data_IF_076591385165
#
_entry.id   IF_076591385165
#
_cell.length_a   1.000
_cell.length_b   1.000
_cell.length_c   1.000
_cell.angle_alpha   90.00
_cell.angle_beta   90.00
_cell.angle_gamma   90.00
#
_symmetry.space_group_name_H-M   'P 1'
#
loop_
_entity.id
_entity.type
_entity.pdbx_description
1 polymer ?
#
# COMPACT_ATOMS: atom_id res chain seq x y z
N UNK A 1 13.60 24.51 -4.55
CA UNK A 1 12.32 23.72 -3.82
C UNK A 1 11.15 24.34 -3.07
N UNK A 2 10.40 23.10 -3.82
CA UNK A 2 8.97 24.30 -3.63
C UNK A 2 8.11 23.92 -2.19
N UNK A 3 8.04 24.72 -1.24
CA UNK A 3 7.16 24.78 -0.19
C UNK A 3 6.56 23.62 0.02
N UNK A 4 6.82 23.03 1.21
CA UNK A 4 5.84 21.26 1.04
C UNK A 4 4.21 21.56 0.82
N UNK A 5 3.60 22.30 1.30
CA UNK A 5 2.07 23.83 0.98
C UNK A 5 1.85 23.26 -0.35
N UNK A 6 2.39 23.90 -1.41
CA UNK A 6 2.20 23.76 -2.36
C UNK A 6 2.20 22.91 -2.71
N UNK A 7 3.16 21.72 -3.04
CA UNK A 7 3.09 20.18 -3.29
C UNK A 7 1.60 19.60 -3.25
N UNK A 8 1.51 19.87 -2.54
CA UNK A 8 0.13 19.47 -1.79
C UNK A 8 -1.28 20.19 -2.41
N UNK A 9 -1.05 21.56 -2.53
CA UNK A 9 -2.55 22.18 -2.80
C UNK A 9 -2.68 21.50 -4.71
N UNK A 10 -1.32 21.13 -5.37
CA UNK A 10 -1.48 20.86 -6.95
C UNK A 10 -1.77 19.12 -6.47
N UNK A 11 -1.61 18.43 -5.89
CA UNK A 11 -1.94 17.04 -5.71
C UNK A 11 -3.26 17.23 -5.55
N UNK A 12 -4.15 18.28 -5.10
CA UNK A 12 -5.51 17.94 -4.83
C UNK A 12 -6.05 18.59 -6.13
N UNK A 13 -5.51 19.89 -6.14
CA UNK A 13 -6.33 20.69 -7.39
C UNK A 13 -6.03 19.44 -8.99
N UNK A 14 -5.11 18.72 -8.67
CA UNK A 14 -5.08 17.62 -9.83
C UNK A 14 -5.88 16.17 -9.66
N UNK A 15 -6.19 15.93 -8.56
CA UNK A 15 -7.27 14.63 -8.05
C UNK A 15 -8.16 15.58 -8.73
N UNK A 16 -8.69 16.85 -8.52
CA UNK A 16 -9.74 16.99 -8.75
C UNK A 16 -9.89 17.65 -10.57
N UNK A 17 -9.30 17.66 -10.91
CA UNK A 17 -9.63 17.94 -12.37
C UNK A 17 -9.01 16.86 -12.79
N UNK A 18 -8.46 15.51 -12.44
CA UNK A 18 -8.71 14.32 -13.28
C UNK A 18 -10.12 13.82 -13.38
N UNK A 19 -10.62 13.93 -11.84
CA UNK A 19 -11.99 13.62 -11.78
C UNK A 19 -13.15 14.27 -12.62
N UNK A 20 -12.76 15.14 -12.79
CA UNK A 20 -13.98 16.02 -14.04
C UNK A 20 -13.36 15.72 -15.24
N UNK A 21 -12.12 15.25 -15.67
CA UNK A 21 -12.06 14.83 -16.79
C UNK A 21 -12.89 13.94 -17.10
N UNK A 22 -12.74 12.67 -15.92
CA UNK A 22 -13.23 11.42 -15.91
C UNK A 22 -14.55 11.36 -16.39
N UNK A 23 -15.26 12.24 -15.89
CA UNK A 23 -16.71 12.14 -15.60
C UNK A 23 -17.36 13.21 -16.44
N UNK A 24 -16.73 14.29 -17.11
CA UNK A 24 -17.56 14.87 -17.96
C UNK A 24 -16.82 14.32 -19.55
N UNK A 25 -16.13 13.35 -20.07
CA UNK A 25 -15.69 12.52 -21.10
C UNK A 25 -15.72 11.11 -21.61
N UNK A 26 -17.12 11.03 -21.92
CA UNK A 26 -17.76 10.04 -22.41
C UNK A 26 -17.33 10.24 -23.69
N UNK A 27 -17.18 11.01 -24.71
CA UNK A 27 -16.89 10.60 -25.87
C UNK A 27 -15.69 12.29 -26.10
N UNK A 28 -15.01 12.19 -27.49
CA UNK A 28 -13.99 12.62 -28.00
C UNK A 28 -14.41 14.64 -27.68
N UNK A 29 -15.31 14.52 -28.39
CA UNK A 29 -16.32 15.82 -28.15
C UNK A 29 -16.27 16.61 -27.14
N UNK A 30 -16.93 15.59 -25.77
CA UNK A 30 -16.79 16.32 -24.17
C UNK A 30 -15.41 16.23 -23.87
N UNK A 31 -14.65 15.43 -23.69
CA UNK A 31 -12.73 15.43 -23.79
C UNK A 31 -12.19 16.84 -24.41
N UNK A 32 -12.55 17.18 -25.70
CA UNK A 32 -11.98 18.31 -26.17
C UNK A 32 -12.80 19.63 -24.90
N UNK A 33 -13.86 19.73 -24.82
CA UNK A 33 -14.58 20.63 -23.88
C UNK A 33 -14.48 20.64 -22.27
N UNK A 34 -13.50 19.36 -21.97
CA UNK A 34 -13.47 19.78 -20.55
C UNK A 34 -11.91 19.55 -20.42
N UNK A 35 -10.71 19.42 -21.74
CA UNK A 35 -9.59 19.98 -21.39
C UNK A 35 -9.89 21.16 -21.83
N UNK A 36 -10.09 22.02 -22.40
CA UNK A 36 -10.19 23.53 -22.93
C UNK A 36 -10.53 24.15 -21.55
N UNK A 37 -11.58 24.04 -20.74
CA UNK A 37 -12.35 24.54 -19.90
C UNK A 37 -10.82 24.06 -18.16
N UNK A 38 -10.35 23.09 -18.52
CA UNK A 38 -9.22 22.36 -16.83
C UNK A 38 -8.50 22.83 -17.48
N UNK A 39 -7.44 23.25 -18.64
CA UNK A 39 -6.70 23.71 -19.32
C UNK A 39 -6.11 25.43 -19.32
N UNK A 40 -8.04 26.10 -19.65
CA UNK A 40 -8.09 27.10 -19.57
C UNK A 40 -8.12 27.99 -17.68
N UNK A 41 -8.12 26.79 -16.59
CA UNK A 41 -8.05 27.09 -15.72
C UNK A 41 -7.37 28.30 -14.92
N UNK A 42 -7.26 29.54 -14.17
CA UNK A 42 -6.37 30.14 -13.67
C UNK A 42 -4.88 29.51 -13.48
N UNK A 43 -5.56 28.78 -12.24
CA UNK A 43 -4.22 27.99 -11.50
C UNK A 43 -3.63 27.33 -12.16
N UNK A 44 -4.04 26.72 -12.97
CA UNK A 44 -3.35 25.69 -14.06
C UNK A 44 -2.65 26.38 -15.01
N UNK A 45 -3.17 27.11 -15.76
CA UNK A 45 -2.32 27.88 -16.71
C UNK A 45 -1.04 28.86 -15.97
N UNK A 46 -0.95 29.22 -14.63
CA UNK A 46 -0.15 29.19 -13.61
C UNK A 46 1.19 28.31 -13.06
N UNK A 47 0.58 27.24 -12.94
CA UNK A 47 1.66 25.64 -12.50
C UNK A 47 1.77 25.33 -14.25
N UNK A 48 2.73 25.29 -14.59
CA UNK A 48 3.07 24.49 -16.04
C UNK A 48 3.48 23.15 -15.31
N UNK A 49 3.64 22.76 -14.32
CA UNK A 49 3.75 21.22 -13.43
C UNK A 49 1.84 20.30 -13.81
N UNK A 50 1.49 21.60 -13.10
CA UNK A 50 0.00 20.80 -12.85
C UNK A 50 -0.41 20.72 -14.44
N UNK A 51 -0.32 21.55 -15.41
CA UNK A 51 -1.07 21.31 -16.43
C UNK A 51 -0.38 20.38 -17.36
N UNK A 52 0.92 20.20 -17.05
CA UNK A 52 2.25 18.42 -17.66
C UNK A 52 1.42 17.00 -17.29
N UNK A 53 0.69 17.41 -16.02
CA UNK A 53 0.57 16.16 -15.22
C UNK A 53 -1.30 16.09 -16.18
N UNK A 54 -2.15 17.42 -15.96
CA UNK A 54 -3.59 17.15 -16.58
C UNK A 54 -3.43 16.80 -18.27
N UNK A 55 -2.32 16.92 -18.68
CA UNK A 55 -1.77 16.59 -20.12
C UNK A 55 -2.23 15.26 -20.44
N UNK A 56 -1.09 15.31 -19.71
CA UNK A 56 -0.75 13.34 -19.70
C UNK A 56 -2.15 12.59 -19.28
N UNK A 57 -2.95 13.34 -18.21
CA UNK A 57 -4.10 12.66 -17.67
C UNK A 57 -5.24 12.62 -18.82
N UNK A 58 -5.19 13.62 -20.03
CA UNK A 58 -6.10 13.64 -20.91
C UNK A 58 -5.75 12.94 -22.47
N UNK A 59 -4.34 13.08 -22.38
CA UNK A 59 -3.97 12.00 -23.51
C UNK A 59 -4.33 10.53 -23.20
N UNK A 60 -4.07 9.59 -21.85
CA UNK A 60 -4.52 8.83 -21.28
C UNK A 60 -5.81 8.83 -21.97
N UNK A 61 -6.75 9.28 -21.22
CA UNK A 61 -8.06 9.53 -21.48
C UNK A 61 -8.36 9.10 -23.14
N UNK A 62 -7.90 10.29 -23.86
CA UNK A 62 -7.86 10.45 -25.27
C UNK A 62 -7.63 8.88 -25.95
N UNK A 63 -6.73 8.31 -25.42
CA UNK A 63 -5.88 6.99 -26.09
C UNK A 63 -7.55 5.97 -25.69
N UNK A 64 -7.59 5.79 -24.49
CA UNK A 64 -8.97 4.81 -24.01
C UNK A 64 -9.88 5.33 -24.41
N UNK A 65 -10.57 6.42 -24.63
CA UNK A 65 -11.73 6.59 -25.85
C UNK A 65 -11.70 6.25 -27.21
N UNK A 66 -10.35 6.68 -27.83
CA UNK A 66 -10.21 5.42 -29.32
C UNK A 66 -10.15 4.42 -29.89
N UNK A 67 -9.81 3.62 -28.38
CA UNK A 67 -9.78 2.25 -28.35
C UNK A 67 -10.59 1.56 -27.96
N UNK A 68 -11.80 2.28 -27.32
CA UNK A 68 -13.35 2.07 -27.36
C UNK A 68 -14.58 2.05 -28.47
N UNK A 69 -13.60 3.34 -29.21
CA UNK A 69 -14.61 3.96 -30.55
C UNK A 69 -13.77 2.49 -31.68
N UNK A 70 -12.65 2.47 -31.65
CA UNK A 70 -11.99 1.24 -32.24
C UNK A 70 -12.65 -0.07 -32.06
N UNK A 71 -13.30 -0.39 -30.50
CA UNK A 71 -13.37 -1.14 -29.96
C UNK A 71 -15.01 -1.65 -30.60
N UNK A 72 -16.13 -0.49 -31.21
CA UNK A 72 -17.26 -0.55 -31.53
C UNK A 72 -17.13 -0.22 -32.79
N UNK A 73 -16.21 0.25 -33.82
CA UNK A 73 -15.99 0.29 -35.57
C UNK A 73 -15.69 -0.58 -35.79
N UNK A 74 -14.74 -1.74 -35.20
CA UNK A 74 -14.76 -2.83 -35.76
C UNK A 74 -15.63 -3.84 -35.27
N UNK A 75 -16.09 -4.59 -36.70
CA UNK A 75 -16.95 -5.37 -36.29
C UNK A 75 -16.91 -6.04 -35.35
N UNK A 76 -17.48 -5.99 -33.90
CA UNK A 76 -17.66 -7.18 -32.71
C UNK A 76 -17.75 -8.48 -33.83
N UNK A 77 -16.65 -9.49 -34.15
CA UNK A 77 -16.83 -10.82 -33.76
C UNK A 77 -17.85 -10.92 -32.61
N UNK A 78 -19.12 -10.92 -33.19
CA UNK A 78 -20.49 -11.77 -32.49
C UNK A 78 -19.74 -12.69 -31.54
N UNK A 79 -20.09 -12.20 -30.41
CA UNK A 79 -20.20 -13.52 -29.20
C UNK A 79 -20.36 -14.80 -29.95
N UNK A 80 -19.03 -15.67 -29.82
CA UNK A 80 -19.76 -16.57 -30.67
C UNK A 80 -20.59 -17.28 -29.78
N UNK A 81 -21.78 -17.04 -30.00
CA UNK A 81 -22.94 -17.64 -30.33
C UNK A 81 -22.21 -18.71 -30.99
N UNK A 82 -21.88 -20.12 -31.17
CA UNK A 82 -22.03 -20.97 -31.89
C UNK A 82 -21.43 -20.75 -33.37
N UNK A 83 -20.56 -20.80 -33.83
CA UNK A 83 -20.12 -20.64 -35.09
C UNK A 83 -21.14 -22.17 -35.99
N UNK A 84 -21.35 -23.25 -34.96
CA UNK A 84 -22.20 -24.40 -35.32
C UNK A 84 -23.62 -23.97 -35.31
N UNK A 85 -24.20 -23.30 -34.44
CA UNK A 85 -25.39 -22.86 -34.95
C UNK A 85 -25.88 -22.36 -36.23
N UNK A 86 -25.07 -21.95 -36.75
CA UNK A 86 -25.38 -21.77 -38.12
C UNK A 86 -24.90 -23.12 -39.44
N UNK A 87 -24.63 -23.93 -39.05
CA UNK A 87 -24.23 -25.47 -38.69
C UNK A 87 -25.43 -26.04 -38.46
N UNK A 88 -27.12 -25.41 -38.08
CA UNK A 88 -27.93 -25.90 -38.55
C UNK A 88 -27.96 -26.65 -39.89
N UNK A 89 -28.54 -28.32 -40.18
CA UNK A 89 -27.93 -29.00 -41.00
C UNK A 89 -29.46 -28.23 -41.71
N UNK A 90 -28.65 -28.16 -43.00
CA UNK A 90 -29.04 -27.46 -44.52
C UNK A 90 -29.46 -28.85 -44.58
N UNK A 91 -30.96 -29.09 -44.33
CA UNK A 91 -31.54 -30.08 -45.58
C UNK A 91 -31.56 -30.20 -46.44
N UNK A 92 -30.36 -31.04 -47.32
CA UNK A 92 -30.47 -31.22 -48.29
C UNK A 92 -28.79 -30.28 -49.23
N UNK A 93 -27.74 -31.17 -48.74
CA UNK A 93 -26.85 -31.05 -49.96
C UNK A 93 -25.57 -31.54 -49.44
N UNK A 94 -25.27 -32.78 -49.56
CA UNK A 94 -23.74 -33.52 -50.32
C UNK A 94 -23.14 -33.90 -48.56
N UNK A 95 -22.73 -35.45 -48.72
CA UNK A 95 -21.43 -35.47 -47.91
C UNK A 95 -20.42 -34.44 -48.10
N UNK A 96 -19.67 -33.53 -46.89
CA UNK A 96 -18.90 -32.75 -47.01
C UNK A 96 -17.67 -32.97 -47.63
N UNK A 97 -17.24 -32.28 -48.49
CA UNK A 97 -16.13 -32.73 -49.57
C UNK A 97 -14.93 -32.59 -48.54
N UNK A 98 -13.80 -33.14 -49.06
CA UNK A 98 -12.50 -33.23 -48.40
C UNK A 98 -12.00 -31.96 -48.39
N UNK A 99 -12.11 -30.90 -49.14
CA UNK A 99 -11.23 -29.79 -48.87
C UNK A 99 -11.99 -28.76 -47.68
N UNK A 100 -13.48 -29.16 -48.10
CA UNK A 100 -14.03 -28.32 -46.94
C UNK A 100 -13.72 -28.93 -45.54
N UNK A 101 -13.64 -30.36 -44.93
CA UNK A 101 -13.02 -30.91 -43.63
C UNK A 101 -11.63 -30.31 -43.57
N UNK A 102 -10.93 -30.29 -44.66
CA UNK A 102 -8.94 -29.56 -44.03
C UNK A 102 -9.55 -28.15 -43.82
N UNK A 103 -10.19 -27.17 -44.60
CA UNK A 103 -10.42 -25.95 -44.04
C UNK A 103 -10.73 -25.92 -42.66
N UNK A 104 -11.42 -26.50 -42.51
CA UNK A 104 -12.46 -26.73 -41.06
C UNK A 104 -11.35 -27.36 -39.75
N UNK A 105 -10.43 -28.13 -40.29
CA UNK A 105 -9.35 -28.85 -39.90
C UNK A 105 -8.06 -27.70 -38.97
N UNK A 106 -7.77 -27.04 -40.71
CA UNK A 106 -6.89 -25.89 -40.35
C UNK A 106 -7.58 -24.78 -39.69
N UNK A 107 -8.95 -24.03 -39.55
CA UNK A 107 -9.50 -23.12 -38.51
C UNK A 107 -9.24 -23.67 -37.13
N UNK A 108 -9.79 -24.82 -37.21
CA UNK A 108 -9.96 -25.45 -35.41
C UNK A 108 -8.50 -25.02 -35.21
N UNK A 109 -7.28 -25.88 -35.89
CA UNK A 109 -5.68 -25.88 -35.13
C UNK A 109 -5.46 -23.96 -35.01
N UNK A 110 -5.88 -23.55 -35.77
CA UNK A 110 -5.51 -22.17 -35.79
C UNK A 110 -6.15 -21.61 -34.40
N UNK A 111 -7.52 -21.60 -34.46
CA UNK A 111 -7.81 -21.30 -32.84
C UNK A 111 -7.08 -21.79 -31.69
N UNK A 112 -6.86 -23.33 -31.94
CA UNK A 112 -5.98 -24.03 -30.61
C UNK A 112 -5.04 -23.26 -30.40
N UNK A 113 -4.32 -23.20 -32.03
CA UNK A 113 -2.84 -22.36 -31.18
C UNK A 113 -2.70 -21.30 -30.91
N UNK A 114 -4.32 -20.43 -31.01
CA UNK A 114 -3.78 -18.53 -30.94
C UNK A 114 -4.73 -18.96 -29.19
N UNK A 115 -5.25 -19.60 -28.79
CA UNK A 115 -5.90 -20.79 -27.32
C UNK A 115 -4.21 -20.70 -26.54
N UNK A 116 -3.56 -21.39 -27.04
CA UNK A 116 -2.67 -21.80 -26.89
C UNK A 116 -1.42 -20.77 -26.49
N UNK A 117 -1.33 -20.14 -27.63
CA UNK A 117 -0.33 -18.37 -27.15
C UNK A 117 -1.03 -17.92 -25.64
N UNK A 118 -2.33 -17.90 -25.67
CA UNK A 118 -2.41 -16.36 -24.80
C UNK A 118 -2.81 -17.31 -23.21
N UNK A 119 -2.61 -18.63 -22.98
CA UNK A 119 -2.69 -19.39 -21.75
C UNK A 119 -4.24 -19.26 -21.86
N UNK A 120 -5.25 -19.86 -22.35
CA UNK A 120 -6.56 -20.03 -22.51
C UNK A 120 -6.47 -21.38 -22.58
N UNK A 121 -6.03 -22.37 -21.18
CA UNK A 121 -6.20 -23.52 -21.54
C UNK A 121 -7.22 -24.58 -21.53
N UNK A 122 -8.51 -23.92 -20.97
CA UNK A 122 -9.35 -24.70 -21.10
C UNK A 122 -10.34 -24.52 -22.39
N UNK A 123 -9.86 -22.84 -22.69
CA UNK A 123 -10.73 -22.71 -24.59
C UNK A 123 -9.68 -24.14 -25.75
N UNK A 124 -8.47 -24.12 -25.20
CA UNK A 124 -7.39 -25.06 -25.70
C UNK A 124 -7.95 -26.21 -25.69
N UNK A 125 -8.84 -26.84 -24.43
CA UNK A 125 -8.67 -28.05 -24.28
C UNK A 125 -10.42 -28.56 -25.52
N UNK A 126 -11.28 -27.89 -25.22
CA UNK A 126 -12.46 -27.50 -25.87
C UNK A 126 -11.96 -27.56 -27.74
N UNK A 127 -10.92 -26.76 -28.16
CA UNK A 127 -10.59 -26.83 -29.08
C UNK A 127 -9.70 -28.04 -29.88
N UNK A 128 -9.31 -28.47 -28.77
CA UNK A 128 -8.34 -29.93 -29.05
C UNK A 128 -9.86 -31.13 -28.94
N UNK A 129 -10.53 -30.85 -28.38
CA UNK A 129 -11.99 -32.08 -27.99
C UNK A 129 -12.55 -32.30 -29.48
N UNK A 130 -12.45 -30.82 -30.25
CA UNK A 130 -13.18 -30.52 -31.59
C UNK A 130 -12.35 -31.40 -32.58
N UNK A 131 -10.97 -31.01 -32.52
CA UNK A 131 -10.25 -31.51 -33.40
C UNK A 131 -10.51 -33.45 -33.21
N UNK A 132 -10.63 -34.05 -32.29
CA UNK A 132 -10.24 -35.19 -32.06
C UNK A 132 -11.62 -35.92 -32.40
N UNK A 133 -13.04 -35.11 -32.35
CA UNK A 133 -13.83 -35.56 -33.03
C UNK A 133 -13.94 -35.42 -34.33
N UNK A 134 -13.62 -34.72 -35.03
CA UNK A 134 -13.05 -34.78 -36.19
C UNK A 134 -12.55 -35.59 -36.73
N UNK A 135 -11.68 -36.13 -36.04
CA UNK A 135 -10.39 -37.57 -36.51
C UNK A 135 -11.07 -38.74 -36.61
N UNK A 136 -11.92 -38.80 -34.83
CA UNK A 136 -12.74 -39.80 -35.14
C UNK A 136 -13.64 -40.26 -36.26
N UNK A 137 -14.03 -39.38 -36.69
CA UNK A 137 -15.80 -39.27 -37.85
C UNK A 137 -14.73 -39.25 -39.57
N UNK A 138 -13.42 -38.66 -39.51
CA UNK A 138 -12.59 -38.42 -40.68
C UNK A 138 -11.61 -39.11 -40.38
N UNK A 139 -10.82 -40.39 -39.99
CA UNK A 139 -9.36 -40.47 -39.95
C UNK A 139 -8.57 -40.04 -41.55
N UNK A 140 -8.98 -40.24 -42.48
CA UNK A 140 -8.42 -39.96 -43.80
C UNK A 140 -7.63 -38.45 -43.94
N UNK A 141 -8.51 -37.69 -43.35
CA UNK A 141 -8.76 -36.31 -43.20
C UNK A 141 -7.40 -35.87 -42.60
N UNK A 142 -8.02 -36.27 -40.98
CA UNK A 142 -6.99 -35.69 -39.66
C UNK A 142 -6.32 -36.57 -38.86
N UNK A 143 -5.08 -36.74 -39.47
CA UNK A 143 -4.18 -38.11 -39.31
C UNK A 143 -3.88 -38.06 -37.69
N UNK A 144 -3.68 -39.22 -37.07
CA UNK A 144 -3.44 -39.34 -35.85
C UNK A 144 -1.69 -38.94 -34.82
N UNK A 145 -1.14 -38.37 -36.08
CA UNK A 145 -0.38 -37.66 -35.75
C UNK A 145 0.03 -36.24 -35.44
N UNK A 146 -0.97 -35.47 -36.21
CA UNK A 146 -1.52 -34.10 -36.00
C UNK A 146 -2.42 -33.68 -34.61
N UNK A 147 -3.38 -34.79 -34.32
CA UNK A 147 -4.28 -34.65 -32.61
C UNK A 147 -2.93 -35.42 -31.66
N UNK A 148 -1.94 -36.20 -32.38
CA UNK A 148 -0.65 -36.47 -30.63
C UNK A 148 -0.29 -35.08 -30.74
N UNK A 149 -0.13 -34.59 -32.01
CA UNK A 149 1.04 -33.23 -31.21
C UNK A 149 0.11 -32.07 -30.54
N UNK A 150 -0.98 -31.79 -31.27
CA UNK A 150 -1.85 -31.18 -30.44
C UNK A 150 -1.76 -31.22 -29.13
N UNK A 151 -1.84 -32.47 -28.67
CA UNK A 151 -1.86 -33.02 -27.03
C UNK A 151 -0.19 -32.79 -26.31
N UNK A 152 0.63 -33.35 -27.74
CA UNK A 152 2.01 -32.86 -26.83
C UNK A 152 2.37 -30.97 -26.21
N UNK A 153 1.73 -30.37 -27.58
CA UNK A 153 1.68 -28.48 -27.54
C UNK A 153 0.73 -28.15 -26.11
N UNK A 154 -0.39 -28.62 -26.02
CA UNK A 154 -1.19 -28.22 -25.06
C UNK A 154 -0.43 -28.70 -23.38
N UNK A 155 0.13 -30.18 -23.68
CA UNK A 155 0.53 -30.54 -22.80
C UNK A 155 1.69 -29.31 -22.00
N UNK A 156 3.04 -29.45 -23.13
CA UNK A 156 3.74 -28.24 -22.83
C UNK A 156 3.25 -26.56 -22.22
N UNK A 157 2.39 -26.77 -22.56
CA UNK A 157 1.71 -24.80 -22.38
C UNK A 157 1.18 -25.10 -21.02
N UNK A 158 0.63 -25.95 -20.56
CA UNK A 158 0.43 -26.45 -19.22
C UNK A 158 1.49 -26.64 -18.48
N UNK A 159 2.41 -26.91 -19.08
CA UNK A 159 3.88 -27.17 -17.90
C UNK A 159 4.26 -25.96 -17.73
N UNK A 160 4.33 -25.16 -18.94
CA UNK A 160 5.28 -23.84 -18.82
C UNK A 160 3.76 -22.66 -17.68
N UNK A 161 2.54 -23.23 -18.13
CA UNK A 161 1.58 -22.19 -17.42
C UNK A 161 2.04 -22.38 -15.82
N UNK A 162 2.23 -23.43 -15.36
CA UNK A 162 2.46 -24.12 -14.16
C UNK A 162 3.47 -23.25 -13.42
N UNK A 163 4.92 -23.08 -13.98
CA UNK A 163 6.13 -22.53 -14.25
C UNK A 163 5.74 -20.85 -14.19
N UNK A 164 5.32 -20.56 -14.93
CA UNK A 164 5.26 -19.38 -14.47
C UNK A 164 4.25 -18.83 -13.00
N UNK A 165 3.12 -20.03 -13.05
CA UNK A 165 2.47 -19.32 -11.77
C UNK A 165 3.31 -19.29 -10.23
N UNK A 166 4.10 -20.58 -10.26
CA UNK A 166 5.14 -20.74 -9.23
C UNK A 166 6.27 -19.20 -8.99
N UNK A 167 6.72 -18.76 -10.46
CA UNK A 167 7.27 -17.72 -10.54
C UNK A 167 6.61 -16.67 -9.51
N UNK A 168 5.11 -16.17 -10.36
CA UNK A 168 4.39 -15.61 -9.51
C UNK A 168 4.34 -15.33 -8.41
N UNK A 169 4.28 -16.81 -7.26
CA UNK A 169 4.14 -16.74 -6.32
C UNK A 169 5.28 -16.70 -5.49
N UNK A 170 6.46 -17.19 -6.13
CA UNK A 170 7.72 -16.82 -4.83
C UNK A 170 8.05 -15.45 -5.36
N UNK A 171 7.80 -14.40 -6.22
CA UNK A 171 8.03 -13.03 -6.69
C UNK A 171 6.89 -12.36 -5.71
N UNK A 172 5.70 -13.05 -5.60
CA UNK A 172 4.31 -12.58 -4.42
C UNK A 172 4.63 -12.70 -2.73
N UNK A 173 5.42 -13.72 -2.50
CA UNK A 173 5.99 -13.92 -1.21
C UNK A 173 7.68 -13.23 -0.85
N UNK A 174 8.12 -12.84 -2.24
CA UNK A 174 9.30 -12.13 -1.92
C UNK A 174 8.72 -10.65 -1.59
N UNK A 175 7.53 -10.27 -2.09
CA UNK A 175 7.16 -8.78 -2.32
C UNK A 175 6.66 -8.87 -0.36
N UNK A 176 6.17 -9.81 -0.52
CA UNK A 176 4.96 -9.60 0.93
C UNK A 176 6.19 -9.96 2.15
N UNK A 177 7.00 -10.71 1.92
CA UNK A 177 8.38 -10.54 3.17
C UNK A 177 9.51 -8.91 3.36
N UNK A 178 9.44 -8.71 1.75
CA UNK A 178 9.91 -7.34 1.74
C UNK A 178 9.58 -6.38 2.34
N UNK A 179 8.35 -6.02 2.32
CA UNK A 179 6.92 -5.51 2.74
C UNK A 179 7.04 -5.73 4.21
N UNK A 180 7.14 -7.00 4.89
CA UNK A 180 7.09 -7.11 6.12
C UNK A 180 8.47 -6.22 7.03
N UNK A 181 9.42 -6.75 6.10
CA UNK A 181 10.90 -6.30 6.63
C UNK A 181 11.23 -5.00 6.16
N UNK A 182 10.63 -4.32 6.07
CA UNK A 182 10.67 -2.33 5.68
C UNK A 182 11.43 -2.19 4.15
N UNK A 183 12.12 -2.87 3.69
CA UNK A 183 12.19 -2.83 2.37
C UNK A 183 11.57 -2.43 1.06
N UNK A 184 10.59 -0.94 1.55
CA UNK A 184 9.55 -0.82 0.49
C UNK A 184 10.56 -0.70 -0.36
N UNK A 185 11.59 -0.61 -1.10
CA UNK A 185 11.98 -0.15 -2.03
C UNK A 185 11.80 -1.43 -3.55
N UNK A 186 12.44 -2.83 -2.34
CA UNK A 186 12.38 -4.03 -2.77
C UNK A 186 11.22 -4.74 -3.01
N UNK A 187 9.86 -4.35 -1.91
CA UNK A 187 9.06 -4.58 -2.25
C UNK A 187 7.96 -3.70 -3.72
N UNK A 188 8.29 -2.64 -3.95
CA UNK A 188 8.09 -1.46 -4.76
C UNK A 188 8.56 -2.35 -6.45
N UNK A 189 9.99 -2.55 -6.30
CA UNK A 189 10.36 -2.96 -7.55
C UNK A 189 9.43 -4.80 -7.87
N UNK A 190 8.92 -5.34 -6.73
CA UNK A 190 8.52 -6.64 -7.15
C UNK A 190 7.10 -6.51 -7.66
N UNK A 191 6.44 -5.36 -6.58
CA UNK A 191 5.29 -4.96 -7.42
C UNK A 191 5.06 -4.18 -8.97
N UNK A 192 6.16 -3.85 -9.24
CA UNK A 192 6.46 -2.79 -10.42
C UNK A 192 6.21 -4.57 -11.49
N UNK A 193 7.19 -5.13 -11.36
CA UNK A 193 7.47 -6.41 -12.03
C UNK A 193 5.86 -7.43 -12.01
N UNK A 194 5.04 -7.42 -11.03
CA UNK A 194 3.56 -8.17 -10.53
C UNK A 194 2.88 -7.33 -11.71
N UNK A 195 3.25 -6.41 -11.41
CA UNK A 195 2.06 -5.22 -12.48
C UNK A 195 2.26 -5.44 -14.12
N UNK A 196 3.89 -5.40 -14.41
CA UNK A 196 4.27 -5.66 -15.92
C UNK A 196 3.54 -7.40 -15.84
N UNK A 197 3.89 -8.06 -15.43
CA UNK A 197 3.19 -9.39 -15.67
C UNK A 197 1.53 -9.60 -16.27
N UNK A 198 0.85 -8.84 -14.85
CA UNK A 198 -0.92 -8.56 -15.43
C UNK A 198 -0.72 -8.10 -16.65
N UNK A 199 0.10 -7.40 -17.00
CA UNK A 199 -0.29 -6.60 -17.93
C UNK A 199 -0.11 -7.29 -19.59
N UNK A 200 0.94 -8.15 -19.35
CA UNK A 200 1.58 -8.64 -20.51
C UNK A 200 0.84 -9.90 -20.37
N UNK A 201 -0.03 -10.30 -19.28
CA UNK A 201 -0.46 -11.82 -19.33
C UNK A 201 -1.46 -12.01 -18.03
N UNK A 202 -2.60 -11.46 -18.41
CA UNK A 202 -3.99 -11.15 -17.53
C UNK A 202 -4.80 -12.43 -17.28
N UNK A 203 -4.36 -13.76 -17.80
CA UNK A 203 -4.57 -15.07 -17.78
C UNK A 203 -3.78 -15.42 -16.54
N UNK A 204 -2.60 -15.35 -16.15
CA UNK A 204 -1.25 -15.81 -15.76
C UNK A 204 -1.46 -15.19 -14.63
N UNK A 205 -1.90 -13.69 -13.97
CA UNK A 205 -2.32 -13.26 -13.00
C UNK A 205 -3.29 -12.08 -13.09
N UNK A 206 -4.53 -13.13 -12.67
CA UNK A 206 -6.12 -12.26 -12.80
C UNK A 206 -6.10 -11.16 -11.89
N UNK A 207 -6.91 -9.73 -12.20
CA UNK A 207 -7.08 -8.45 -11.37
C UNK A 207 -7.25 -9.19 -10.04
N UNK A 208 -8.22 -9.69 -9.73
CA UNK A 208 -8.72 -10.17 -8.11
C UNK A 208 -7.43 -11.14 -7.47
N UNK A 209 -6.50 -11.60 -7.82
CA UNK A 209 -5.34 -12.19 -7.57
C UNK A 209 -4.50 -11.17 -7.52
N UNK A 210 -4.08 -10.39 -8.07
CA UNK A 210 -3.13 -9.30 -8.39
C UNK A 210 -3.49 -8.15 -6.94
N UNK A 211 -4.63 -7.59 -7.23
CA UNK A 211 -5.32 -7.15 -6.27
C UNK A 211 -4.87 -7.37 -4.63
N UNK A 212 -5.86 -8.39 -4.20
CA UNK A 212 -4.95 -9.40 -3.00
C UNK A 212 -3.30 -9.41 -3.00
N UNK A 213 -2.80 -9.55 -3.45
CA UNK A 213 -1.42 -9.39 -3.68
C UNK A 213 -0.71 -7.92 -3.08
N UNK A 214 -1.87 -6.95 -3.47
CA UNK A 214 -1.30 -5.70 -3.21
C UNK A 214 -1.45 -5.10 -1.96
N UNK A 215 -2.73 -5.49 -1.94
CA UNK A 215 -3.62 -5.32 0.01
C UNK A 215 -2.80 -5.73 0.96
N UNK A 216 -2.44 -6.97 0.29
CA UNK A 216 -1.22 -8.05 1.36
C UNK A 216 -0.21 -6.87 1.93
N UNK A 217 0.42 -6.69 0.15
CA UNK A 217 1.61 -6.09 0.79
C UNK A 217 1.45 -4.77 1.88
N UNK A 218 0.50 -4.07 0.90
CA UNK A 218 0.05 -2.90 1.63
C UNK A 218 0.23 -2.92 3.48
N UNK A 219 -0.68 -3.93 3.42
CA UNK A 219 -0.99 -4.66 4.68
C UNK A 219 0.35 -4.89 5.50
N UNK A 220 1.26 -5.47 5.19
CA UNK A 220 2.33 -5.90 5.65
C UNK A 220 3.35 -4.83 6.04
N UNK A 221 3.19 -3.93 5.12
CA UNK A 221 3.77 -2.97 5.76
C UNK A 221 3.22 -2.14 6.67
N UNK A 222 1.91 -1.53 6.45
CA UNK A 222 1.19 -0.56 7.63
C UNK A 222 1.97 -1.20 8.81
N UNK A 223 1.54 -2.89 8.98
CA UNK A 223 1.49 -3.69 10.54
C UNK A 223 3.06 -3.65 10.94
N UNK A 224 4.46 -3.28 9.75
CA UNK A 224 5.53 -2.97 10.63
C UNK A 224 5.74 -1.10 11.43
N UNK A 225 4.95 -0.59 10.35
CA UNK A 225 4.81 1.15 10.58
C UNK A 225 4.35 1.35 11.85
N UNK A 226 2.85 0.44 12.06
CA UNK A 226 2.31 0.82 13.21
C UNK A 226 3.14 -0.20 14.80
N UNK A 227 3.98 -0.99 13.95
CA UNK A 227 4.80 -1.61 15.27
C UNK A 227 6.17 -0.71 15.55
N UNK A 228 6.50 -0.19 14.51
CA UNK A 228 7.77 0.91 15.01
C UNK A 228 7.35 1.93 15.78
N UNK A 229 6.00 3.07 15.14
CA UNK A 229 5.34 3.60 16.02
C UNK A 229 5.31 3.18 17.58
N UNK A 230 4.52 2.14 17.29
CA UNK A 230 4.23 1.89 19.10
C UNK A 230 5.38 1.82 19.87
N UNK A 231 6.73 1.41 19.15
CA UNK A 231 7.78 0.92 19.79
C UNK A 231 8.62 2.29 20.47
N UNK A 232 8.34 3.13 19.20
CA UNK A 232 8.91 5.06 19.98
C UNK A 232 8.05 5.58 20.80
N UNK A 233 6.66 5.32 21.04
CA UNK A 233 5.65 5.45 22.15
C UNK A 233 6.04 5.10 23.34
N UNK A 234 6.46 4.11 23.22
CA UNK A 234 6.60 3.25 24.46
C UNK A 234 7.83 3.72 25.11
N UNK A 235 9.12 3.85 24.34
CA UNK A 235 10.58 4.33 24.37
C UNK A 235 10.77 5.57 24.72
N UNK A 236 9.75 6.39 24.68
CA UNK A 236 9.62 7.75 24.76
C UNK A 236 8.68 8.11 26.31
N UNK A 237 7.85 7.47 26.58
CA UNK A 237 6.74 7.00 27.82
C UNK A 237 7.98 6.71 28.88
N UNK A 238 8.51 5.89 28.53
CA UNK A 238 9.99 5.00 29.45
C UNK A 238 10.98 6.22 29.67
N UNK A 239 11.51 6.52 28.80
CA UNK A 239 12.66 7.65 29.25
C UNK A 239 12.06 8.73 30.13
N UNK A 240 10.81 9.35 30.16
CA UNK A 240 10.57 10.44 30.42
C UNK A 240 10.05 9.83 31.64
N UNK A 241 9.34 8.83 32.36
CA UNK A 241 9.30 8.28 33.50
C UNK A 241 10.63 7.62 34.37
N UNK A 242 11.52 7.64 33.66
CA UNK A 242 12.98 7.04 34.28
C UNK A 242 13.96 8.57 34.41
N UNK A 243 13.16 9.45 34.00
CA UNK A 243 13.94 11.00 33.61
C UNK A 243 13.56 11.60 35.04
N UNK A 244 11.65 11.38 35.54
CA UNK A 244 10.86 11.64 36.58
C UNK A 244 11.32 10.91 38.10
N UNK A 245 11.41 9.56 37.51
CA UNK A 245 11.83 9.01 39.08
C UNK A 245 13.16 9.23 39.23
N UNK A 246 14.16 9.15 38.39
CA UNK A 246 15.43 10.32 39.19
C UNK A 246 15.71 11.73 39.67
N UNK A 247 14.83 12.28 38.89
CA UNK A 247 14.55 13.62 40.23
C UNK A 247 14.14 13.55 41.08
N UNK A 248 12.52 12.25 41.68
CA UNK A 248 12.29 12.22 42.70
C UNK A 248 12.92 11.52 43.86
N UNK A 249 14.08 10.77 43.19
CA UNK A 249 14.83 9.82 43.95
C UNK A 249 15.99 10.56 44.36
N UNK A 250 16.56 11.96 43.56
CA UNK A 250 17.54 12.84 44.00
C UNK A 250 16.69 13.60 45.40
N UNK A 251 15.89 13.74 45.02
CA UNK A 251 14.90 14.78 45.78
C UNK A 251 14.86 14.19 47.66
N UNK A 252 14.05 13.13 47.40
CA UNK A 252 14.22 11.69 48.67
C UNK A 252 15.63 11.88 49.26
N UNK A 253 16.46 11.38 48.51
CA UNK A 253 17.85 11.34 49.36
C UNK A 253 17.89 12.54 50.05
N UNK A 254 18.57 13.44 49.06
CA UNK A 254 18.66 15.02 50.40
C UNK A 254 17.53 14.79 51.12
N UNK A 255 16.28 14.80 51.12
CA UNK A 255 15.63 14.89 52.56
C UNK A 255 15.92 13.72 53.53
N UNK A 256 16.25 12.99 53.01
CA UNK A 256 17.03 11.67 54.32
C UNK A 256 18.08 11.99 54.54
N UNK A 257 19.11 12.72 53.84
CA UNK A 257 20.06 13.02 54.33
C UNK A 257 20.02 13.98 55.74
N UNK A 258 19.27 14.98 55.14
CA UNK A 258 18.72 16.21 56.08
C UNK A 258 18.35 15.34 57.44
N UNK A 259 17.90 14.67 57.76
CA UNK A 259 17.16 14.21 58.87
C UNK A 259 18.55 13.02 59.63
N UNK A 260 19.40 12.74 58.75
CA UNK A 260 20.08 11.26 59.43
C UNK A 260 21.74 12.12 59.14
N UNK A 261 22.45 12.85 59.14
CA UNK A 261 23.62 13.52 59.06
C UNK A 261 23.77 14.61 58.82
N UNK A 262 25.10 14.98 59.69
CA UNK A 262 25.40 16.26 60.35
C UNK A 262 25.45 17.15 58.67
N UNK A 263 25.48 18.24 58.63
CA UNK A 263 25.71 19.03 57.74
C UNK A 263 27.30 19.09 57.34
N UNK A 264 28.24 18.81 58.36
CA UNK A 264 29.81 19.05 58.11
C UNK A 264 29.81 17.94 57.21
N UNK A 265 28.86 16.26 57.08
CA UNK A 265 29.36 15.06 56.57
C UNK A 265 29.02 15.30 54.55
N UNK A 266 30.48 15.11 54.48
CA UNK A 266 31.29 15.15 52.92
C UNK A 266 29.28 14.14 51.82
N UNK A 267 29.15 13.49 52.62
CA UNK A 267 27.73 12.84 51.80
C UNK A 267 26.45 13.81 52.33
N UNK A 268 26.43 14.07 53.14
CA UNK A 268 25.03 15.62 53.06
C UNK A 268 25.32 16.73 52.03
N UNK A 269 26.61 16.81 51.73
CA UNK A 269 27.19 17.58 50.89
C UNK A 269 26.69 17.39 48.70
N UNK A 270 26.79 16.24 48.96
CA UNK A 270 26.86 15.50 47.55
C UNK A 270 25.51 15.32 46.93
N UNK A 271 24.39 15.18 48.32
CA UNK A 271 22.88 14.76 48.34
C UNK A 271 22.93 16.25 47.97
N UNK A 272 22.95 17.21 48.91
CA UNK A 272 22.82 18.30 48.67
C UNK A 272 23.06 19.52 47.20
N UNK A 273 24.25 18.80 46.36
CA UNK A 273 24.45 19.40 45.21
C UNK A 273 23.55 18.59 44.36
N UNK A 274 23.71 17.20 44.57
CA UNK A 274 22.42 16.85 43.45
C UNK A 274 21.03 17.15 43.62
N UNK A 275 20.59 17.30 44.49
CA UNK A 275 18.89 18.04 45.59
C UNK A 275 19.12 19.42 44.47
N UNK A 276 20.39 20.47 44.95
CA UNK A 276 19.88 21.96 43.65
C UNK A 276 19.82 21.57 42.44
N UNK A 277 20.39 20.53 41.52
CA UNK A 277 20.83 20.15 40.34
C UNK A 277 18.78 19.37 39.87
N UNK A 278 18.43 18.41 40.72
CA UNK A 278 17.18 18.11 40.46
C UNK A 278 16.34 19.09 40.63
N UNK A 279 15.92 20.28 41.71
CA UNK A 279 15.43 21.29 41.50
C UNK A 279 15.39 21.84 40.68
N UNK A 280 16.73 22.34 39.99
CA UNK A 280 16.72 23.34 38.38
C UNK A 280 15.97 22.52 37.40
N UNK A 281 16.31 21.02 37.19
CA UNK A 281 15.83 20.55 36.27
C UNK A 281 14.23 19.67 36.45
N UNK A 282 13.68 20.24 38.01
CA UNK A 282 12.39 20.15 37.98
C UNK A 282 11.33 21.49 37.31
N UNK A 283 12.10 22.27 38.11
CA UNK A 283 11.61 23.89 37.65
C UNK A 283 11.35 24.54 35.61
N UNK A 284 12.67 23.79 34.89
CA UNK A 284 12.55 23.60 33.43
C UNK A 284 11.69 22.62 33.42
N UNK A 285 11.03 21.97 33.69
CA UNK A 285 10.27 21.14 33.47
C UNK A 285 8.15 21.84 33.94
N UNK A 286 8.43 22.69 33.37
CA UNK A 286 7.04 23.79 33.52
C UNK A 286 6.06 23.60 32.36
N UNK A 287 4.91 24.30 32.33
CA UNK A 287 4.10 24.07 31.23
C UNK A 287 4.18 23.87 30.04
N UNK A 288 5.37 24.68 29.72
CA UNK A 288 5.73 24.66 27.89
C UNK A 288 6.38 23.05 27.91
N UNK A 289 7.48 22.83 28.79
CA UNK A 289 7.91 21.51 28.61
C UNK A 289 7.06 20.62 28.49
N UNK A 290 5.75 20.83 29.39
CA UNK A 290 4.74 19.67 29.24
C UNK A 290 3.89 19.70 28.03
N UNK A 291 3.60 21.01 27.50
CA UNK A 291 2.98 21.39 26.21
C UNK A 291 3.91 20.27 25.00
N UNK A 292 5.31 20.76 25.29
CA UNK A 292 6.60 19.99 23.89
C UNK A 292 6.23 18.50 24.06
N UNK A 293 6.59 17.95 25.41
CA UNK A 293 5.86 16.53 25.36
C UNK A 293 4.46 16.48 25.16
N UNK A 294 3.67 17.07 25.13
CA UNK A 294 2.19 16.44 24.78
C UNK A 294 2.18 16.48 22.91
N UNK A 295 3.04 17.70 22.30
CA UNK A 295 2.81 17.37 21.01
C UNK A 295 3.62 16.37 20.72
N UNK A 296 4.75 15.93 21.22
CA UNK A 296 5.66 15.18 20.75
C UNK A 296 4.82 13.64 20.93
N UNK A 297 4.34 13.64 21.82
CA UNK A 297 2.77 11.99 21.73
C UNK A 297 2.13 12.34 21.27
N UNK A 298 1.70 13.57 20.35
CA UNK A 298 0.28 13.34 19.60
C UNK A 298 0.90 13.46 17.97
N UNK A 299 2.25 13.87 17.75
CA UNK A 299 3.08 13.22 16.68
C UNK A 299 2.92 11.92 16.97
N UNK A 300 3.69 10.86 17.45
CA UNK A 300 3.99 9.70 17.87
C UNK A 300 2.39 8.89 17.59
N UNK A 301 1.43 9.54 18.22
CA UNK A 301 0.41 8.60 18.35
C UNK A 301 -0.72 9.08 16.95
N UNK A 302 -0.19 9.75 15.63
CA UNK A 302 -0.54 9.97 14.67
C UNK A 302 -0.10 9.22 13.75
N UNK A 303 1.25 9.22 14.00
CA UNK A 303 1.78 7.72 13.31
C UNK A 303 1.32 6.40 13.70
N UNK A 304 1.04 6.42 14.43
CA UNK A 304 0.37 5.09 15.25
C UNK A 304 -0.87 4.94 14.73
N UNK A 305 -1.77 5.62 14.18
CA UNK A 305 -3.12 5.03 13.36
C UNK A 305 -4.23 4.85 13.74
N UNK A 306 -4.28 4.24 15.48
CA UNK A 306 -4.91 3.72 16.47
C UNK A 306 -6.23 4.35 16.30
N UNK A 307 -6.94 2.97 15.45
CA UNK A 307 -8.92 3.37 15.49
C UNK A 307 -9.00 2.96 16.43
N UNK A 308 -8.87 2.21 17.70
CA UNK A 308 -9.32 1.93 18.77
C UNK A 308 -9.37 3.14 19.77
N UNK A 309 -8.79 4.04 19.70
CA UNK A 309 -8.37 4.84 20.70
C UNK A 309 -7.42 4.68 21.88
N UNK A 310 -7.44 3.71 21.96
CA UNK A 310 -6.48 3.11 23.32
C UNK A 310 -5.01 3.76 23.66
N UNK A 311 -4.34 4.17 22.36
CA UNK A 311 -2.85 4.55 22.56
C UNK A 311 -3.02 5.62 23.26
N UNK A 312 -4.13 6.64 22.86
CA UNK A 312 -4.51 8.15 23.08
C UNK A 312 -4.80 7.77 24.71
N UNK A 313 -6.15 7.20 25.45
CA UNK A 313 -6.22 7.17 26.25
C UNK A 313 -4.91 6.44 27.57
N UNK A 314 -4.20 5.55 27.19
CA UNK A 314 -3.39 5.18 27.65
C UNK A 314 -1.71 6.66 27.59
N UNK A 315 -1.56 7.45 26.71
CA UNK A 315 -1.03 8.62 26.99
C UNK A 315 -1.41 9.63 27.39
N UNK A 316 -2.76 10.02 27.66
CA UNK A 316 -3.62 10.52 28.49
C UNK A 316 -3.17 10.70 30.19
N UNK A 317 -3.39 8.97 30.72
CA UNK A 317 -3.08 8.95 31.69
C UNK A 317 -2.13 9.06 32.20
N UNK A 318 -0.76 8.51 31.28
CA UNK A 318 0.82 8.78 31.14
C UNK A 318 1.16 10.21 31.96
N UNK A 319 0.35 11.51 30.83
CA UNK A 319 0.31 12.49 31.19
C UNK A 319 0.47 13.13 32.49
N UNK A 320 -1.11 12.35 32.90
CA UNK A 320 -1.77 12.98 34.11
C UNK A 320 -0.88 12.25 35.28
N UNK A 321 -0.04 11.36 35.65
CA UNK A 321 0.86 11.02 35.96
C UNK A 321 1.93 11.52 36.13
N UNK A 322 2.39 12.20 34.67
CA UNK A 322 3.91 13.12 35.30
C UNK A 322 3.64 14.31 35.33
N UNK A 323 2.36 15.00 35.34
CA UNK A 323 2.05 16.21 35.75
C UNK A 323 1.49 15.97 37.73
N UNK A 324 0.97 15.08 37.92
CA UNK A 324 1.35 14.60 39.18
C UNK A 324 2.40 14.25 40.10
N UNK A 325 3.28 13.80 39.15
CA UNK A 325 4.62 13.70 40.15
C UNK A 325 5.57 14.94 40.23
N UNK A 326 5.49 15.75 38.95
CA UNK A 326 5.77 17.07 38.98
C UNK A 326 5.32 18.00 39.99
N UNK A 327 3.81 17.69 40.10
CA UNK A 327 3.47 18.68 41.37
C UNK A 327 3.88 18.27 42.24
N UNK A 328 4.05 16.84 43.15
CA UNK A 328 4.11 16.20 44.14
C UNK A 328 5.96 17.08 44.61
N UNK A 329 6.60 16.37 43.62
CA UNK A 329 8.23 16.98 43.43
C UNK A 329 8.69 18.50 43.95
N UNK A 330 7.38 19.10 43.67
CA UNK A 330 7.52 20.57 43.41
C UNK A 330 7.03 21.22 45.36
N UNK A 331 5.72 20.39 44.89
CA UNK A 331 5.07 20.44 47.12
C UNK A 331 6.69 20.11 47.94
N UNK A 332 7.05 18.83 47.74
CA UNK A 332 8.28 18.70 48.92
C UNK A 332 9.60 19.58 48.43
N UNK A 333 9.83 19.97 47.25
CA UNK A 333 11.20 21.17 47.72
C UNK A 333 10.39 22.34 48.21
N UNK A 334 9.16 22.94 47.94
CA UNK A 334 8.85 24.12 48.85
C UNK A 334 8.93 23.54 50.39
N UNK A 335 8.63 22.55 50.46
CA UNK A 335 8.53 22.10 52.03
C UNK A 335 10.05 22.05 52.96
N UNK A 336 11.09 21.63 52.10
CA UNK A 336 12.42 21.89 52.43
C UNK A 336 13.16 22.56 52.81
N UNK A 337 12.57 23.55 51.82
CA UNK A 337 12.93 24.93 51.20
C UNK A 337 12.46 26.20 52.41
N UNK A 338 11.29 25.68 53.15
CA UNK A 338 10.62 26.07 54.20
C UNK A 338 11.41 25.51 55.77
N UNK A 339 11.60 24.49 55.80
CA UNK A 339 12.14 23.96 57.02
C UNK A 339 13.64 24.98 57.14
N UNK A 340 14.81 24.74 56.20
CA UNK A 340 15.96 25.01 56.19
C UNK A 340 16.04 26.53 56.43
N UNK A 341 15.09 27.37 55.81
CA UNK A 341 14.78 28.83 56.55
C UNK A 341 14.65 28.78 57.75
N UNK A 342 13.58 27.78 58.27
CA UNK A 342 13.25 28.11 59.98
C UNK A 342 14.27 27.74 60.82
N UNK A 343 15.05 26.60 60.10
CA UNK A 343 16.93 26.79 61.19
C UNK A 343 17.79 27.80 60.58
N UNK A 344 17.71 27.90 59.99
CA UNK A 344 19.00 29.23 59.89
C UNK A 344 18.17 30.76 60.23
N UNK A 345 17.29 30.22 60.82
CA UNK A 345 17.14 31.40 61.39
C UNK A 345 16.70 31.02 62.89
N UNK A 346 17.00 30.11 63.34
CA UNK A 346 16.82 29.45 65.11
C UNK A 346 18.17 29.59 65.14
N UNK A 347 19.70 29.40 64.90
CA UNK A 347 21.12 29.56 64.21
C UNK A 347 21.35 30.82 64.42
#
# INVERSE_FOLDING_TARGET
MGRPTESKHREALYQRFSSEILRESDNPVSLEAAANRVLGHAEVAQDPELAAMLRSCLDSRRSELRARQAEQESPRPSHAISAWDHVKPQTARGTPTREQLLSAFQRMRQDFDERLLHFELEAARTALERIAGLQQRYPDVVSQAALERARVDLARTEQRFQSLQAEVDELAKTAIEAARGGDHARAALALKRLSSIHAARPRLLPEPRFQKIREQIAASGEALEHREAAKALIARERAVAAEIRKLSEMVHTFHTAVRSLPHDDPRYREAEAEYHQAVRQVRSHDAEWLADLMLELDDLLEDLHDPTGRAGDQVARFLASVRTALTRMRQEISAIGGEQATQAQRH
#
